data_IF_246704926562
#
_entry.id   IF_246704926562
#
_cell.length_a   1.000
_cell.length_b   1.000
_cell.length_c   1.000
_cell.angle_alpha   90.00
_cell.angle_beta   90.00
_cell.angle_gamma   90.00
#
_symmetry.space_group_name_H-M   'P 1'
#
loop_
_entity.id
_entity.type
_entity.pdbx_description
1 polymer ?
#
# COMPACT_ATOMS: atom_id res chain seq x y z
N UNK A 1 -0.90 11.37 5.56
CA UNK A 1 -1.07 9.59 5.62
C UNK A 1 0.47 9.39 4.98
N UNK A 2 1.10 8.23 5.66
CA UNK A 2 2.68 8.05 5.28
C UNK A 2 2.76 6.52 5.37
N UNK A 3 3.87 5.31 4.56
CA UNK A 3 3.90 4.68 5.15
C UNK A 3 4.85 4.19 6.45
N UNK A 4 4.49 3.36 7.48
CA UNK A 4 5.30 2.82 8.16
C UNK A 4 6.68 2.20 7.74
N UNK A 5 8.06 2.54 8.41
CA UNK A 5 9.29 2.26 8.19
C UNK A 5 9.14 0.73 8.45
N UNK A 6 10.23 -0.10 7.89
CA UNK A 6 10.12 -1.36 8.28
C UNK A 6 9.09 -2.52 7.84
N UNK A 7 8.36 -1.58 6.76
CA UNK A 7 7.22 -2.73 5.83
C UNK A 7 7.90 -2.73 4.30
N UNK A 8 8.06 -3.58 3.94
CA UNK A 8 8.50 -3.92 2.94
C UNK A 8 8.30 -4.44 1.99
N UNK A 9 7.91 -4.19 0.59
CA UNK A 9 7.45 -5.33 -0.45
C UNK A 9 8.17 -6.20 -0.78
N UNK A 10 7.42 -7.40 -0.86
CA UNK A 10 8.30 -8.58 -1.70
C UNK A 10 7.68 -9.28 -2.11
N UNK A 11 8.31 -10.08 -3.33
CA UNK A 11 7.54 -11.14 -4.06
C UNK A 11 8.43 -12.04 -4.06
N UNK A 12 6.72 -13.13 -3.58
CA UNK A 12 7.66 -14.66 -3.22
C UNK A 12 6.43 -15.52 -4.17
N UNK A 13 6.77 -16.64 -4.84
CA UNK A 13 5.76 -17.04 -5.45
C UNK A 13 4.92 -16.87 -6.19
N UNK A 14 5.38 -15.36 -6.92
CA UNK A 14 4.57 -15.31 -7.76
C UNK A 14 3.26 -13.65 -6.99
N UNK A 15 3.06 -14.20 -5.79
CA UNK A 15 2.42 -13.24 -4.91
C UNK A 15 3.27 -12.03 -4.18
N UNK A 16 2.60 -11.52 -4.01
CA UNK A 16 3.32 -9.48 -3.62
C UNK A 16 2.78 -9.67 -2.22
N UNK A 17 3.27 -9.29 -1.21
CA UNK A 17 3.11 -9.61 0.12
C UNK A 17 4.13 -8.02 0.85
N UNK A 18 3.65 -7.45 1.81
CA UNK A 18 4.22 -6.46 2.85
C UNK A 18 4.89 -7.36 4.16
N UNK A 19 6.01 -7.69 4.02
CA UNK A 19 6.56 -7.88 5.38
C UNK A 19 7.15 -6.93 6.19
N UNK A 20 6.88 -6.87 7.51
CA UNK A 20 7.88 -6.30 8.67
C UNK A 20 9.62 -6.65 8.57
N UNK A 21 10.35 -5.79 8.40
CA UNK A 21 11.42 -5.81 7.97
C UNK A 21 12.76 -4.99 9.27
N UNK A 22 12.41 -5.54 10.75
CA UNK A 22 13.12 -4.54 11.64
C UNK A 22 13.51 -5.27 12.29
N UNK A 23 14.81 -4.72 13.18
CA UNK A 23 15.41 -5.18 13.87
C UNK A 23 14.59 -5.89 15.58
N UNK A 24 13.39 -5.28 15.32
CA UNK A 24 12.55 -5.03 16.39
C UNK A 24 11.48 -5.86 16.22
N UNK A 25 10.74 -6.54 14.76
CA UNK A 25 9.70 -6.70 14.45
C UNK A 25 10.04 -7.97 13.68
N UNK A 26 10.89 -8.65 14.00
CA UNK A 26 10.64 -9.93 13.17
C UNK A 26 9.16 -11.25 13.13
N UNK A 27 7.86 -10.67 13.25
CA UNK A 27 6.94 -11.04 13.62
C UNK A 27 6.52 -11.60 12.28
N UNK A 28 6.55 -12.69 11.64
CA UNK A 28 5.90 -12.93 10.30
C UNK A 28 4.69 -13.13 10.42
N UNK A 29 3.93 -13.33 11.64
CA UNK A 29 2.48 -13.13 11.62
C UNK A 29 1.49 -11.99 10.84
N UNK A 30 2.92 -11.01 10.70
CA UNK A 30 2.07 -9.75 9.66
C UNK A 30 2.98 -9.77 8.46
N UNK A 31 2.49 -10.25 8.00
CA UNK A 31 3.00 -10.80 6.37
C UNK A 31 1.35 -10.24 5.86
N UNK A 32 1.20 -9.35 4.94
CA UNK A 32 0.10 -8.88 4.51
C UNK A 32 -0.01 -9.21 2.30
N UNK A 33 -0.78 -9.89 2.66
CA UNK A 33 -0.97 -10.29 1.24
C UNK A 33 -1.48 -9.09 0.29
N UNK A 34 -0.61 -8.84 -0.84
CA UNK A 34 -1.63 -7.51 -1.86
C UNK A 34 -1.64 -7.80 -2.97
N UNK A 35 -2.34 -7.55 -3.79
CA UNK A 35 -2.90 -7.81 -5.06
C UNK A 35 -1.80 -6.69 -5.78
N UNK A 36 -2.38 -6.76 -7.56
CA UNK A 36 -1.17 -6.39 -8.44
C UNK A 36 -1.67 -4.74 -8.01
N UNK A 37 -2.82 -4.43 -7.84
CA UNK A 37 -3.23 -3.20 -7.86
C UNK A 37 -2.57 -2.56 -6.45
N UNK A 38 -2.90 -2.63 -5.62
CA UNK A 38 -2.52 -2.67 -4.32
C UNK A 38 -0.81 -2.68 -3.79
N UNK A 39 -0.33 -3.43 -4.91
CA UNK A 39 1.38 -3.30 -4.81
C UNK A 39 2.00 -2.51 -5.70
N UNK A 40 1.10 -2.10 -6.69
CA UNK A 40 1.66 -1.01 -7.26
C UNK A 40 1.42 0.50 -6.92
N UNK A 41 0.64 0.59 -5.89
CA UNK A 41 0.25 2.21 -5.49
C UNK A 41 1.33 1.91 -4.16
N UNK A 42 1.24 0.46 -3.39
CA UNK A 42 2.60 1.01 -2.45
C UNK A 42 4.04 1.00 -2.75
N UNK A 43 4.35 0.94 -3.78
CA UNK A 43 5.70 0.78 -4.68
C UNK A 43 5.67 2.66 -5.16
N UNK A 44 4.69 3.05 -5.65
CA UNK A 44 4.73 4.60 -5.65
C UNK A 44 4.82 5.36 -4.66
N UNK A 45 4.18 4.99 -3.63
CA UNK A 45 4.27 5.99 -2.26
C UNK A 45 5.40 5.73 -1.39
N UNK A 46 5.47 4.16 -1.02
CA UNK A 46 6.93 4.13 0.13
C UNK A 46 8.22 5.20 -0.33
N UNK A 47 8.41 5.39 0.18
CA UNK A 47 9.76 6.17 0.36
C UNK A 47 9.31 8.19 -0.01
N UNK A 48 7.89 8.23 -0.24
CA UNK A 48 7.29 9.55 0.15
C UNK A 48 7.11 10.15 1.54
N UNK A 49 7.49 11.45 1.66
CA UNK A 49 7.16 11.77 2.94
C UNK A 49 5.70 11.68 3.28
N UNK A 50 4.97 12.05 2.53
CA UNK A 50 3.36 11.77 2.69
C UNK A 50 2.93 11.52 1.67
N UNK A 51 1.60 11.22 1.25
CA UNK A 51 0.57 10.79 0.47
C UNK A 51 -0.76 11.16 0.64
N UNK A 52 -2.04 11.07 -0.08
CA UNK A 52 -3.36 11.04 -0.17
C UNK A 52 -3.79 10.53 -0.57
N UNK A 53 -5.45 10.45 -0.26
CA UNK A 53 -6.08 9.61 -1.12
C UNK A 53 -6.40 9.98 -2.80
N UNK A 54 -6.26 11.47 -2.86
CA UNK A 54 -6.38 11.98 -4.45
C UNK A 54 -4.80 11.66 -5.35
N UNK A 55 -3.71 11.63 -4.32
CA UNK A 55 -2.35 10.51 -4.87
C UNK A 55 -2.65 9.52 -5.24
N UNK A 56 -3.09 8.64 -4.73
CA UNK A 56 -3.09 7.37 -4.77
C UNK A 56 -4.24 7.07 -6.18
N UNK A 57 -5.43 7.90 -5.95
CA UNK A 57 -6.47 7.88 -6.87
C UNK A 57 -5.74 8.38 -8.51
N UNK A 58 -4.91 9.22 -8.13
CA UNK A 58 -4.42 9.90 -9.84
C UNK A 58 -3.22 8.72 -10.38
N UNK A 59 -2.64 7.83 -9.28
CA UNK A 59 -1.57 6.75 -9.86
C UNK A 59 -2.43 5.58 -10.19
N UNK A 60 -3.48 5.62 -9.22
CA UNK A 60 -5.05 4.38 -10.17
C UNK A 60 -5.33 4.90 -12.02
N UNK A 61 -5.80 5.86 -11.61
CA UNK A 61 -6.37 6.49 -12.97
C UNK A 61 -5.24 6.63 -14.36
N UNK A 62 -4.26 7.08 -13.90
CA UNK A 62 -2.99 6.78 -15.15
C UNK A 62 -2.35 5.62 -15.22
N UNK A 63 -2.61 4.57 -14.83
CA UNK A 63 -1.77 3.50 -14.82
C UNK A 63 -3.28 2.44 -15.19
N UNK A 64 -4.59 2.51 -15.16
CA UNK A 64 -5.36 2.03 -15.24
C UNK A 64 -6.67 2.37 -15.87
N UNK A 65 -7.55 2.44 -16.89
CA UNK A 65 -8.67 2.33 -17.31
C UNK A 65 -10.06 2.68 -16.28
N UNK A 66 -9.64 3.36 -15.01
CA UNK A 66 -10.95 3.80 -14.18
C UNK A 66 -11.20 5.18 -14.30
N UNK A 67 -12.32 5.22 -13.67
CA UNK A 67 -12.68 6.73 -13.70
C UNK A 67 -11.86 7.35 -12.22
N UNK A 68 -12.43 8.67 -11.95
CA UNK A 68 -11.78 9.43 -11.19
C UNK A 68 -12.62 9.25 -9.76
N UNK A 69 -13.67 8.93 -9.52
CA UNK A 69 -14.90 8.62 -8.87
C UNK A 69 -14.77 7.15 -8.22
N UNK A 70 -14.56 6.27 -9.20
CA UNK A 70 -14.04 5.00 -8.46
C UNK A 70 -12.62 4.94 -8.01
N UNK A 71 -11.81 5.50 -8.86
CA UNK A 71 -10.51 5.27 -8.56
C UNK A 71 -10.68 5.38 -6.63
N UNK A 72 -11.28 6.95 -6.80
CA UNK A 72 -11.02 7.52 -4.98
C UNK A 72 -11.72 6.59 -4.44
N UNK A 73 -13.19 6.13 -4.42
CA UNK A 73 -13.53 5.01 -3.64
C UNK A 73 -12.77 3.77 -3.23
N UNK A 74 -12.63 2.74 -4.24
CA UNK A 74 -11.22 2.38 -3.94
C UNK A 74 -10.29 2.32 -3.28
N UNK A 75 -9.58 3.51 -3.46
CA UNK A 75 -8.21 3.93 -2.85
C UNK A 75 -8.79 3.76 -1.53
N UNK A 76 -9.95 4.65 -1.63
CA UNK A 76 -10.22 5.35 0.29
C UNK A 76 -10.46 3.72 1.33
N UNK A 77 -11.07 2.56 0.67
CA UNK A 77 -11.20 1.51 0.78
C UNK A 77 -10.06 0.88 1.30
N UNK A 78 -9.03 0.87 0.11
CA UNK A 78 -7.13 0.50 0.24
C UNK A 78 -7.08 1.06 1.45
N UNK A 79 -6.87 2.33 1.96
CA UNK A 79 -6.28 2.85 2.55
C UNK A 79 -6.73 2.75 4.01
N UNK A 80 -7.98 1.96 4.30
CA UNK A 80 -8.52 1.99 5.33
C UNK A 80 -8.28 0.02 5.47
N UNK A 81 -7.74 -0.63 4.53
CA UNK A 81 -7.08 -1.59 4.85
C UNK A 81 -5.63 -1.74 5.45
N UNK A 82 -5.18 -0.20 5.25
CA UNK A 82 -3.46 -0.36 5.10
C UNK A 82 -3.42 0.46 6.80
N UNK A 83 -4.44 1.44 7.02
CA UNK A 83 -4.84 1.61 8.08
C UNK A 83 -4.71 0.45 9.50
N UNK A 84 -6.03 -0.64 8.89
CA UNK A 84 -6.23 -1.46 10.14
C UNK A 84 -5.09 -2.39 9.92
N UNK A 85 -4.42 -2.61 8.98
CA UNK A 85 -2.95 -3.64 9.29
C UNK A 85 -2.08 -2.97 9.93
N UNK A 86 -1.82 -1.82 10.36
CA UNK A 86 -1.00 -0.71 10.56
C UNK A 86 0.66 -0.37 9.94
N UNK A 87 0.23 -0.72 8.57
CA UNK A 87 1.16 -0.25 7.69
C UNK A 87 1.54 0.94 7.15
N UNK A 88 0.26 1.55 7.81
CA UNK A 88 0.21 3.42 7.17
C UNK A 88 0.19 4.06 8.89
N UNK A 89 0.50 5.45 8.59
CA UNK A 89 -0.15 5.92 9.71
C UNK A 89 -0.09 7.76 9.26
N UNK A 90 -1.16 8.45 9.60
CA UNK A 90 -1.77 9.64 9.16
C UNK A 90 -1.07 10.52 9.56
#
# INVERSE_FOLDING_TARGET
>A
MKTKKGFNLREVCGEKIIVAEGKENIDFSNIISMNETSAYLWENVAGRDSFTAEDLAKLLTDAYEVDEETALADVQTLMQQWISAGIVEE
#
